data_IF_732344516598
#
_entry.id   IF_732344516598
#
_cell.length_a   1.000
_cell.length_b   1.000
_cell.length_c   1.000
_cell.angle_alpha   90.00
_cell.angle_beta   90.00
_cell.angle_gamma   90.00
#
_symmetry.space_group_name_H-M   'P 1'
#
loop_
_entity.id
_entity.type
_entity.pdbx_description
1 polymer ?
#
# COMPACT_ATOMS: atom_id res chain seq x y z
N UNK A 1 -23.27 -12.61 -62.44
CA UNK A 1 -22.28 -14.03 -61.67
C UNK A 1 -21.29 -12.79 -60.80
N UNK A 2 -21.58 -11.49 -60.50
CA UNK A 2 -21.13 -10.64 -59.71
C UNK A 2 -22.31 -10.43 -58.04
N UNK A 3 -23.45 -10.54 -58.32
CA UNK A 3 -24.89 -10.33 -57.73
C UNK A 3 -24.47 -12.05 -56.57
N UNK A 4 -24.86 -12.44 -56.74
CA UNK A 4 -24.39 -13.91 -56.50
C UNK A 4 -23.55 -13.93 -55.34
N UNK A 5 -22.25 -13.32 -55.80
CA UNK A 5 -21.02 -13.30 -54.52
C UNK A 5 -21.04 -12.38 -53.63
N UNK A 6 -22.14 -11.32 -54.21
CA UNK A 6 -22.30 -10.82 -53.07
C UNK A 6 -23.14 -10.72 -51.88
N UNK A 7 -24.27 -12.07 -52.28
CA UNK A 7 -24.77 -12.23 -51.21
C UNK A 7 -24.33 -13.09 -50.46
N UNK A 8 -23.21 -14.35 -51.11
CA UNK A 8 -22.88 -15.47 -50.38
C UNK A 8 -21.84 -14.52 -49.35
N UNK A 9 -21.22 -13.39 -49.19
CA UNK A 9 -20.62 -12.63 -48.68
C UNK A 9 -20.72 -12.08 -47.64
N UNK A 10 -22.24 -11.52 -47.40
CA UNK A 10 -23.13 -11.30 -46.57
C UNK A 10 -23.36 -12.02 -45.67
N UNK A 11 -24.29 -13.63 -46.23
CA UNK A 11 -24.45 -14.33 -45.91
C UNK A 11 -22.87 -15.11 -44.55
N UNK A 12 -21.72 -14.87 -45.00
CA UNK A 12 -20.77 -15.67 -44.57
C UNK A 12 -20.06 -14.47 -43.15
N UNK A 13 -20.48 -13.26 -43.12
CA UNK A 13 -20.05 -12.76 -42.31
C UNK A 13 -20.29 -12.82 -40.55
N UNK A 14 -19.30 -13.53 -39.86
CA UNK A 14 -20.38 -14.05 -38.31
C UNK A 14 -20.24 -12.59 -37.74
N UNK A 15 -21.00 -12.34 -36.52
CA UNK A 15 -21.61 -11.47 -36.32
C UNK A 15 -21.05 -11.33 -34.88
N UNK A 16 -19.90 -10.02 -34.70
CA UNK A 16 -19.54 -9.52 -33.73
C UNK A 16 -20.18 -8.95 -32.31
N UNK A 17 -20.69 -10.22 -31.19
CA UNK A 17 -21.27 -9.76 -29.78
C UNK A 17 -20.31 -8.89 -28.84
N UNK A 18 -20.88 -8.18 -28.57
CA UNK A 18 -20.29 -7.57 -27.27
C UNK A 18 -20.78 -8.11 -26.09
N UNK A 19 -19.79 -8.58 -25.44
CA UNK A 19 -20.03 -8.68 -24.19
C UNK A 19 -19.11 -8.14 -22.72
N UNK A 20 -20.09 -7.64 -22.03
CA UNK A 20 -20.12 -6.94 -21.19
C UNK A 20 -20.32 -8.13 -19.54
N UNK A 21 -18.74 -8.00 -18.95
CA UNK A 21 -18.68 -8.39 -17.63
C UNK A 21 -18.29 -7.34 -16.78
N UNK A 22 -19.31 -7.15 -15.50
CA UNK A 22 -19.08 -6.34 -14.60
C UNK A 22 -18.26 -6.93 -13.53
N UNK A 23 -17.67 -6.17 -13.15
CA UNK A 23 -16.47 -6.33 -11.75
C UNK A 23 -15.53 -7.73 -11.93
N UNK A 24 -15.45 -7.86 -13.05
CA UNK A 24 -14.33 -8.98 -12.95
C UNK A 24 -13.17 -9.22 -12.22
N UNK A 25 -13.04 -10.64 -11.84
CA UNK A 25 -11.98 -10.49 -10.85
C UNK A 25 -10.90 -11.01 -11.75
N UNK A 26 -9.45 -10.44 -11.16
CA UNK A 26 -7.83 -10.48 -11.50
C UNK A 26 -7.93 -11.35 -12.52
N UNK A 27 -7.70 -12.74 -12.43
CA UNK A 27 -8.08 -14.09 -13.18
C UNK A 27 -8.55 -13.97 -14.67
N UNK A 28 -9.97 -13.70 -14.46
CA UNK A 28 -11.22 -13.40 -15.77
C UNK A 28 -10.26 -12.05 -16.22
N UNK A 29 -10.00 -11.47 -16.23
CA UNK A 29 -9.49 -10.28 -16.43
C UNK A 29 -8.31 -10.91 -17.65
N UNK A 30 -7.19 -11.85 -16.76
CA UNK A 30 -6.06 -11.99 -17.32
C UNK A 30 -6.23 -13.20 -18.26
N UNK A 31 -6.91 -14.10 -18.07
CA UNK A 31 -7.78 -14.39 -19.09
C UNK A 31 -7.96 -14.46 -20.30
N UNK A 32 -9.43 -13.29 -20.14
CA UNK A 32 -9.12 -12.75 -21.20
C UNK A 32 -8.72 -11.70 -22.19
N UNK A 33 -7.48 -11.07 -21.15
CA UNK A 33 -6.57 -10.11 -21.78
C UNK A 33 -5.47 -11.47 -22.52
N UNK A 34 -5.36 -12.45 -21.79
CA UNK A 34 -4.43 -13.28 -22.90
C UNK A 34 -4.98 -13.82 -24.34
N UNK A 35 -6.62 -14.03 -24.06
CA UNK A 35 -7.06 -14.39 -25.04
C UNK A 35 -8.04 -13.47 -26.50
N UNK A 36 -8.08 -12.17 -26.25
CA UNK A 36 -8.49 -10.90 -26.76
C UNK A 36 -7.64 -9.80 -26.57
N UNK A 37 -6.41 -9.62 -26.32
CA UNK A 37 -5.32 -8.68 -26.32
C UNK A 37 -5.64 -7.42 -26.66
N UNK A 38 -6.18 -7.54 -28.08
CA UNK A 38 -6.98 -6.65 -29.32
C UNK A 38 -8.33 -5.96 -29.37
N UNK A 39 -8.75 -6.52 -28.71
CA UNK A 39 -10.12 -5.85 -28.50
C UNK A 39 -10.80 -5.82 -27.23
N UNK A 40 -10.07 -6.28 -26.18
CA UNK A 40 -10.83 -6.57 -24.84
C UNK A 40 -10.33 -4.65 -24.37
N UNK A 41 -11.64 -4.36 -24.18
CA UNK A 41 -12.09 -3.06 -23.42
C UNK A 41 -11.80 -2.61 -21.86
N UNK A 42 -11.37 -2.42 -21.20
CA UNK A 42 -11.42 -2.40 -19.74
C UNK A 42 -11.18 -0.83 -19.37
N UNK A 43 -12.83 -0.32 -19.19
CA UNK A 43 -13.18 1.32 -18.55
C UNK A 43 -12.61 1.48 -17.66
N UNK A 44 -12.78 2.24 -16.90
CA UNK A 44 -13.06 2.08 -15.26
C UNK A 44 -13.88 2.96 -15.14
N UNK A 45 -14.94 2.17 -13.85
CA UNK A 45 -16.47 3.03 -13.47
C UNK A 45 -16.29 4.44 -12.99
N UNK A 46 -15.20 4.36 -12.65
CA UNK A 46 -14.54 6.04 -11.90
C UNK A 46 -13.41 6.60 -12.33
N UNK A 47 -13.11 7.89 -12.99
CA UNK A 47 -12.10 8.56 -12.96
C UNK A 47 -10.73 8.49 -11.78
N UNK A 48 -11.48 8.54 -10.35
CA UNK A 48 -10.89 8.73 -9.55
C UNK A 48 -11.40 7.51 -8.21
N UNK A 49 -10.23 7.17 -8.00
CA UNK A 49 -10.85 5.90 -6.68
C UNK A 49 -9.74 6.18 -5.56
N UNK A 50 -9.98 6.13 -4.45
CA UNK A 50 -9.26 6.11 -3.21
C UNK A 50 -8.39 5.29 -2.83
N UNK A 51 -6.76 5.31 -2.96
CA UNK A 51 -5.96 4.07 -2.94
C UNK A 51 -7.05 3.29 -0.99
N UNK A 52 -7.26 4.03 -0.08
CA UNK A 52 -7.90 3.26 1.01
C UNK A 52 -8.76 1.79 0.51
N UNK A 53 -9.27 2.23 -0.76
CA UNK A 53 -10.14 1.59 -1.05
C UNK A 53 -9.74 -0.33 -1.91
N UNK A 54 -9.10 -0.08 -2.14
CA UNK A 54 -7.92 -1.19 -2.90
C UNK A 54 -6.64 -1.62 -2.10
N UNK A 55 -5.98 -0.82 -1.52
CA UNK A 55 -4.91 -1.04 -0.17
C UNK A 55 -4.43 -1.04 0.83
N UNK A 56 -4.25 -1.58 1.50
CA UNK A 56 -3.70 -1.68 2.99
C UNK A 56 -2.45 -1.98 2.98
N UNK A 57 -1.94 -0.88 4.07
CA UNK A 57 -0.20 -0.82 4.76
C UNK A 57 -0.65 -1.14 5.56
N UNK A 58 -0.02 -2.33 6.35
CA UNK A 58 0.43 -2.46 7.57
C UNK A 58 2.10 -2.38 8.08
N UNK A 59 2.51 -1.36 8.57
CA UNK A 59 3.95 -1.11 8.86
C UNK A 59 4.45 -2.34 9.81
N UNK A 60 5.61 -2.50 9.77
CA UNK A 60 6.42 -3.21 10.57
C UNK A 60 7.47 -2.72 11.49
N UNK A 61 7.21 -2.26 12.54
CA UNK A 61 8.28 -1.30 13.42
C UNK A 61 9.83 -2.39 13.70
N UNK A 62 10.88 -1.94 14.09
CA UNK A 62 11.53 -2.75 14.56
C UNK A 62 11.39 -3.22 16.04
N UNK A 63 12.02 -4.28 16.39
CA UNK A 63 11.26 -5.43 17.46
C UNK A 63 11.51 -4.49 19.21
N UNK A 64 12.61 -3.81 18.75
CA UNK A 64 12.93 -2.81 20.10
C UNK A 64 12.03 -1.80 20.24
N UNK A 65 10.86 -1.38 19.83
CA UNK A 65 10.03 -0.98 19.59
C UNK A 65 9.04 -0.94 20.10
N UNK A 66 8.45 -2.38 20.77
CA UNK A 66 7.80 -3.12 21.70
C UNK A 66 8.25 -3.89 22.44
N UNK A 67 9.92 -3.75 22.87
CA UNK A 67 10.59 -4.34 23.75
C UNK A 67 10.46 -3.58 25.23
N UNK A 68 10.65 -4.50 26.16
CA UNK A 68 11.15 -3.38 27.44
C UNK A 68 11.61 -2.46 27.77
N UNK A 69 13.06 -2.39 26.63
CA UNK A 69 13.78 -1.07 26.25
C UNK A 69 13.25 -0.01 26.29
N UNK A 70 12.22 0.26 26.06
CA UNK A 70 11.56 1.56 25.55
C UNK A 70 10.09 2.26 26.46
N UNK A 71 9.78 0.65 27.63
CA UNK A 71 9.19 0.74 29.14
C UNK A 71 9.81 1.89 30.09
N UNK A 72 9.24 2.67 30.74
CA UNK A 72 9.19 3.64 31.82
C UNK A 72 10.01 2.87 32.88
N UNK A 73 9.50 1.81 33.23
CA UNK A 73 10.25 1.06 34.09
C UNK A 73 11.39 0.26 34.08
N UNK A 74 11.79 0.24 32.45
CA UNK A 74 13.58 -0.20 32.33
C UNK A 74 14.40 0.99 32.49
N UNK A 75 13.65 2.09 32.22
CA UNK A 75 14.38 3.63 32.26
C UNK A 75 14.31 3.53 33.23
N UNK A 76 13.75 3.94 34.19
CA UNK A 76 13.79 4.05 36.10
C UNK A 76 14.49 3.11 36.26
N UNK A 77 14.81 1.98 35.84
CA UNK A 77 15.59 1.14 36.84
C UNK A 77 17.08 1.22 36.55
N UNK A 78 17.48 1.91 35.36
CA UNK A 78 18.77 2.89 34.55
C UNK A 78 19.35 4.15 35.37
N UNK A 79 18.19 4.63 35.85
CA UNK A 79 18.56 5.68 36.27
C UNK A 79 18.90 5.70 37.72
N UNK A 80 20.27 6.18 38.12
CA UNK A 80 21.05 6.40 38.93
C UNK A 80 21.36 7.68 39.71
N UNK A 81 21.14 8.31 40.88
CA UNK A 81 21.04 9.50 41.54
C UNK A 81 22.45 9.74 41.92
N UNK A 82 23.14 8.71 42.02
CA UNK A 82 24.59 8.99 43.59
C UNK A 82 25.76 8.61 42.14
N UNK A 83 25.24 8.48 40.66
CA UNK A 83 26.67 8.63 39.96
C UNK A 83 28.11 9.63 40.17
N UNK A 84 28.90 9.16 40.60
CA UNK A 84 29.90 9.85 40.99
C UNK A 84 30.66 10.98 39.62
N UNK A 85 30.88 12.54 40.12
CA UNK A 85 30.97 12.67 39.31
C UNK A 85 32.15 12.59 38.20
N UNK A 86 32.91 11.62 38.81
CA UNK A 86 34.75 11.50 37.73
C UNK A 86 33.92 10.60 36.41
N UNK A 87 33.23 9.92 36.10
CA UNK A 87 33.02 9.34 35.11
C UNK A 87 31.61 9.38 34.08
N UNK A 88 31.81 10.66 33.71
CA UNK A 88 30.65 11.26 32.21
C UNK A 88 30.70 10.24 31.52
N UNK A 89 31.55 8.98 31.23
CA UNK A 89 31.12 8.56 29.98
C UNK A 89 30.76 6.69 30.56
N UNK A 90 30.94 6.51 32.11
CA UNK A 90 30.04 5.92 32.80
C UNK A 90 28.71 5.33 32.06
N UNK A 91 28.44 4.17 31.11
CA UNK A 91 27.20 3.57 31.12
C UNK A 91 25.96 3.99 32.08
N UNK A 92 26.00 3.85 32.52
CA UNK A 92 25.19 4.27 33.83
C UNK A 92 24.52 5.25 33.71
N UNK A 93 25.72 6.61 33.93
CA UNK A 93 25.17 7.95 33.80
C UNK A 93 24.49 8.27 32.89
N UNK A 94 24.48 7.45 31.36
CA UNK A 94 23.78 7.93 30.10
C UNK A 94 22.84 6.99 30.09
N UNK A 95 22.53 5.49 30.09
CA UNK A 95 21.68 4.60 29.81
C UNK A 95 19.78 5.32 29.78
N UNK A 96 19.68 5.71 30.70
CA UNK A 96 18.33 6.30 30.78
C UNK A 96 18.17 7.03 30.09
N UNK A 97 18.98 8.16 29.93
CA UNK A 97 18.80 8.98 28.91
C UNK A 97 19.08 8.19 27.71
N UNK A 98 19.48 7.60 26.95
CA UNK A 98 19.52 7.09 25.74
C UNK A 98 18.75 6.02 25.74
N UNK A 99 18.11 5.35 26.34
CA UNK A 99 16.56 4.69 26.06
C UNK A 99 15.13 5.91 26.18
N UNK A 100 15.07 6.46 26.88
CA UNK A 100 14.66 7.68 26.75
C UNK A 100 14.37 8.38 25.50
N UNK A 101 15.80 8.31 25.13
CA UNK A 101 15.79 8.83 23.44
C UNK A 101 15.12 7.88 22.49
N UNK A 102 15.81 6.33 23.29
CA UNK A 102 15.52 4.98 21.86
C UNK A 102 13.59 5.67 21.71
N UNK A 103 12.82 5.09 23.60
CA UNK A 103 11.24 5.57 22.96
C UNK A 103 10.86 6.88 22.88
N UNK A 104 11.50 7.59 22.37
CA UNK A 104 10.47 9.37 22.08
C UNK A 104 11.21 8.57 20.55
N UNK A 105 11.87 8.10 19.87
CA UNK A 105 12.42 7.70 18.52
C UNK A 105 11.18 6.85 17.81
N UNK A 106 10.89 5.93 18.35
CA UNK A 106 10.69 4.76 18.01
C UNK A 106 8.75 5.34 18.37
N UNK A 107 8.14 6.59 19.29
CA UNK A 107 6.82 6.67 19.17
C UNK A 107 6.98 8.00 17.86
N UNK A 108 7.70 8.53 17.98
CA UNK A 108 8.18 9.61 16.52
C UNK A 108 8.17 9.53 14.97
N UNK A 109 8.78 7.83 14.75
CA UNK A 109 8.69 7.10 13.65
C UNK A 109 7.07 6.67 13.22
N UNK A 110 6.16 5.68 14.75
CA UNK A 110 5.30 5.10 14.65
C UNK A 110 4.16 6.22 14.10
N UNK A 111 4.53 7.80 14.70
CA UNK A 111 3.20 8.60 14.25
C UNK A 111 3.36 9.21 12.74
N UNK A 112 4.84 9.26 12.70
CA UNK A 112 5.66 9.74 11.37
C UNK A 112 4.81 8.64 9.83
N UNK A 113 4.74 7.50 10.38
CA UNK A 113 4.70 6.01 9.21
C UNK A 113 3.09 6.26 9.27
N UNK A 114 2.77 6.91 10.22
CA UNK A 114 1.31 6.72 10.98
C UNK A 114 0.63 7.57 9.65
N UNK A 115 1.03 8.67 10.09
CA UNK A 115 0.37 10.26 9.63
C UNK A 115 0.74 10.53 8.13
N UNK A 116 1.51 9.58 7.44
CA UNK A 116 2.06 9.73 6.14
C UNK A 116 1.20 8.19 5.60
N UNK A 117 0.82 7.44 5.85
CA UNK A 117 0.10 6.49 5.54
C UNK A 117 -1.29 6.79 5.57
N UNK A 118 -2.05 7.58 6.49
CA UNK A 118 -3.13 7.85 5.94
C UNK A 118 -3.50 9.30 5.47
N UNK A 119 -2.25 10.18 4.98
CA UNK A 119 -2.35 11.15 4.14
C UNK A 119 -2.78 10.10 2.59
N UNK A 120 -1.71 9.46 2.42
CA UNK A 120 -1.32 8.77 0.82
C UNK A 120 -2.74 7.84 0.81
N UNK A 121 -3.46 6.88 1.62
CA UNK A 121 -4.70 6.87 1.49
C UNK A 121 -5.73 7.41 1.52
N UNK A 122 -5.69 8.60 1.78
CA UNK A 122 -6.97 9.62 1.32
C UNK A 122 -6.81 10.26 -0.03
N UNK A 123 -5.70 10.46 -0.75
CA UNK A 123 -5.61 10.66 -1.90
C UNK A 123 -6.29 9.35 -2.97
N UNK A 124 -6.34 10.07 -3.87
CA UNK A 124 -6.86 9.35 -4.98
C UNK A 124 -5.96 9.34 -6.38
N UNK A 125 -6.11 7.78 -7.07
CA UNK A 125 -5.95 7.58 -8.16
C UNK A 125 -6.21 7.45 -9.38
N UNK A 126 -5.72 8.73 -9.96
CA UNK A 126 -6.02 9.25 -11.27
C UNK A 126 -6.59 7.78 -12.76
N UNK A 127 -7.15 7.25 -13.34
CA UNK A 127 -7.23 6.20 -14.31
C UNK A 127 -7.07 7.45 -15.96
N UNK A 128 -5.96 7.17 -16.19
CA UNK A 128 -6.02 7.63 -17.86
C UNK A 128 -6.90 6.93 -18.87
N UNK A 129 -7.68 6.22 -18.64
CA UNK A 129 -8.89 5.71 -19.56
C UNK A 129 -10.21 6.23 -18.95
N UNK A 130 -11.25 6.98 -19.12
CA UNK A 130 -12.42 7.80 -18.72
C UNK A 130 -13.14 7.38 -20.23
N UNK A 131 -14.19 6.79 -19.86
CA UNK A 131 -15.12 7.45 -20.97
C UNK A 131 -15.99 8.58 -20.81
#
# INVERSE_FOLDING_TARGET
>A
MSVTALIGYTLVKGQTQTITIQNPTRTIYEDLFNKYPTILQCQCSQIAISYNSFLSISPQYHPICSSIYIQDQWIELLFNSNTSYFLPIDFRSLASNHFQLLATLCSFVQRMVHDAIESFLLDTFLSPQVL
#
